data_IF_511671996241
#
_entry.id   IF_511671996241
#
_cell.length_a   1.000
_cell.length_b   1.000
_cell.length_c   1.000
_cell.angle_alpha   90.00
_cell.angle_beta   90.00
_cell.angle_gamma   90.00
#
_symmetry.space_group_name_H-M   'P 1'
#
loop_
_entity.id
_entity.type
_entity.pdbx_description
1 polymer ?
#
# COMPACT_ATOMS: atom_id res chain seq x y z
N UNK A 1 -25.27 -30.21 -3.34
CA UNK A 1 -24.52 -29.94 -3.08
C UNK A 1 -23.38 -30.38 -2.75
N UNK A 2 -22.13 -31.32 -3.16
CA UNK A 2 -21.22 -32.19 -2.16
C UNK A 2 -20.45 -31.41 -1.58
N UNK A 3 -20.11 -31.49 -0.05
CA UNK A 3 -19.39 -31.04 0.06
C UNK A 3 -17.64 -30.70 -0.60
N UNK A 4 -17.40 -31.75 -1.33
CA UNK A 4 -15.71 -31.33 -2.14
C UNK A 4 -16.30 -30.92 -3.21
N UNK A 5 -17.25 -30.80 -3.91
CA UNK A 5 -17.44 -29.20 -4.85
C UNK A 5 -17.58 -27.52 -4.32
N UNK A 6 -18.30 -27.93 -2.91
CA UNK A 6 -18.23 -26.39 -2.01
C UNK A 6 -16.76 -25.96 -1.69
N UNK A 7 -15.71 -27.00 -1.56
CA UNK A 7 -13.87 -26.44 -1.03
C UNK A 7 -13.71 -25.65 -2.14
N UNK A 8 -13.07 -26.00 -3.50
CA UNK A 8 -12.62 -25.01 -4.17
C UNK A 8 -13.56 -23.99 -5.07
N UNK A 9 -14.76 -24.08 -4.58
CA UNK A 9 -15.35 -22.38 -4.71
C UNK A 9 -15.31 -21.69 -3.80
N UNK A 10 -15.19 -22.28 -2.44
CA UNK A 10 -14.54 -21.76 -1.19
C UNK A 10 -13.23 -20.70 -1.71
N UNK A 11 -12.39 -21.78 -1.75
CA UNK A 11 -11.45 -21.22 -2.32
C UNK A 11 -10.69 -19.95 -3.39
N UNK A 12 -11.61 -20.53 -4.38
CA UNK A 12 -11.56 -19.14 -5.05
C UNK A 12 -12.46 -17.89 -4.84
N UNK A 13 -13.21 -18.11 -4.17
CA UNK A 13 -14.06 -16.89 -2.97
C UNK A 13 -13.06 -16.49 -2.39
N UNK A 14 -12.25 -16.81 -1.52
CA UNK A 14 -11.00 -16.14 -0.66
C UNK A 14 -9.94 -15.80 -1.39
N UNK A 15 -9.57 -16.58 -2.34
CA UNK A 15 -8.84 -15.44 -3.63
C UNK A 15 -9.21 -14.48 -4.29
N UNK A 16 -10.46 -14.10 -4.70
CA UNK A 16 -11.37 -13.48 -5.29
C UNK A 16 -11.22 -11.71 -3.93
N UNK A 17 -11.54 -12.60 -3.08
CA UNK A 17 -11.47 -11.31 -1.78
C UNK A 17 -10.37 -11.05 -1.17
N UNK A 18 -9.48 -11.88 -1.12
CA UNK A 18 -7.60 -10.93 -0.27
C UNK A 18 -7.05 -10.12 -1.85
N UNK A 19 -7.45 -10.31 -3.89
CA UNK A 19 -6.95 -9.53 -4.54
C UNK A 19 -7.95 -8.58 -4.40
N UNK A 20 -9.18 -8.43 -3.96
CA UNK A 20 -9.82 -7.46 -4.40
C UNK A 20 -9.57 -6.27 -2.51
N UNK A 21 -8.84 -6.93 -1.52
CA UNK A 21 -8.57 -5.98 -0.47
C UNK A 21 -7.26 -5.78 -0.83
N UNK A 22 -6.28 -6.45 -1.65
CA UNK A 22 -5.11 -5.69 -2.09
C UNK A 22 -5.15 -4.53 -3.29
N UNK A 23 -5.87 -5.08 -3.97
CA UNK A 23 -6.63 -3.85 -4.81
C UNK A 23 -7.40 -2.17 -4.48
N UNK A 24 -8.09 -2.52 -3.39
CA UNK A 24 -8.64 -1.51 -2.74
C UNK A 24 -7.76 -1.32 -1.21
N UNK A 25 -6.93 -1.56 -0.81
CA UNK A 25 -6.20 -1.15 0.35
C UNK A 25 -5.87 0.09 0.26
N UNK A 26 -5.83 0.94 -0.07
CA UNK A 26 -5.68 2.88 0.14
C UNK A 26 -7.21 2.95 0.54
N UNK A 27 -7.97 3.03 -0.29
CA UNK A 27 -9.38 3.34 0.06
C UNK A 27 -10.19 2.37 0.98
N UNK A 28 -9.62 1.51 1.41
CA UNK A 28 -10.24 0.32 2.94
C UNK A 28 -9.48 1.68 3.87
N UNK A 29 -8.00 1.85 3.54
CA UNK A 29 -7.62 2.41 4.83
C UNK A 29 -8.30 3.57 4.99
N UNK A 30 -7.76 4.80 4.09
CA UNK A 30 -8.79 6.02 4.39
C UNK A 30 -10.28 5.85 4.72
N UNK A 31 -10.55 4.67 5.12
CA UNK A 31 -11.77 4.93 5.70
C UNK A 31 -11.73 4.27 6.75
N UNK A 32 -10.93 3.09 7.40
CA UNK A 32 -10.75 2.28 8.45
C UNK A 32 -10.04 2.85 9.27
N UNK A 33 -9.50 4.19 9.64
CA UNK A 33 -9.03 5.21 10.57
C UNK A 33 -7.97 4.69 11.48
N UNK A 34 -6.92 3.90 11.21
CA UNK A 34 -6.21 3.07 12.74
C UNK A 34 -6.86 1.77 12.55
N UNK A 35 -7.88 1.05 11.65
CA UNK A 35 -7.80 -0.38 12.19
C UNK A 35 -7.16 -1.49 10.71
N UNK A 36 -5.76 -0.69 10.40
CA UNK A 36 -5.28 -1.21 8.83
C UNK A 36 -5.09 -2.60 9.30
N UNK A 37 -5.10 -3.34 10.53
CA UNK A 37 -4.67 -4.87 10.73
C UNK A 37 -5.71 -5.78 10.34
N UNK A 38 -7.51 -5.19 10.19
CA UNK A 38 -8.31 -6.00 9.76
C UNK A 38 -8.30 -6.75 8.56
N UNK A 39 -7.77 -5.92 7.93
CA UNK A 39 -8.26 -6.28 5.91
C UNK A 39 -6.74 -7.75 6.32
N UNK A 40 -5.57 -7.57 6.68
CA UNK A 40 -4.78 -8.64 6.94
C UNK A 40 -5.13 -9.72 7.90
N UNK A 41 -6.02 -9.38 8.90
CA UNK A 41 -6.51 -10.48 9.81
C UNK A 41 -7.31 -11.21 9.07
N UNK A 42 -8.43 -10.55 8.64
CA UNK A 42 -9.26 -11.52 7.69
C UNK A 42 -8.59 -12.22 6.98
N UNK A 43 -7.53 -11.94 6.01
CA UNK A 43 -6.42 -12.38 4.90
C UNK A 43 -6.72 -14.04 5.54
N UNK A 44 -5.50 -13.81 6.96
CA UNK A 44 -4.49 -14.92 7.41
C UNK A 44 -5.44 -15.76 8.35
N UNK A 45 -6.83 -15.17 8.90
CA UNK A 45 -8.06 -15.87 9.25
C UNK A 45 -8.57 -16.50 8.12
N UNK A 46 -8.61 -16.21 6.90
CA UNK A 46 -9.70 -17.01 6.07
C UNK A 46 -8.42 -18.54 5.72
N UNK A 47 -7.31 -18.20 5.21
CA UNK A 47 -6.65 -19.32 5.27
C UNK A 47 -6.23 -19.89 6.12
N UNK A 48 -6.07 -19.88 7.28
CA UNK A 48 -6.31 -21.23 8.69
C UNK A 48 -7.56 -22.13 8.51
N UNK A 49 -8.81 -21.04 8.63
CA UNK A 49 -9.88 -21.69 7.93
C UNK A 49 -9.90 -22.89 6.90
N UNK A 50 -9.94 -21.95 5.92
CA UNK A 50 -9.57 -23.08 4.71
C UNK A 50 -8.73 -24.62 5.19
N UNK A 51 -7.73 -24.15 5.55
CA UNK A 51 -6.43 -25.18 6.46
C UNK A 51 -7.22 -26.32 7.02
N UNK A 52 -8.05 -25.73 8.20
CA UNK A 52 -8.52 -26.65 8.91
C UNK A 52 -9.54 -27.37 8.41
N UNK A 53 -10.47 -26.56 7.41
CA UNK A 53 -11.65 -27.39 6.54
C UNK A 53 -10.92 -28.34 5.86
N UNK A 54 -10.11 -27.80 4.83
CA UNK A 54 -9.17 -29.45 3.97
C UNK A 54 -8.50 -30.25 4.68
N UNK A 55 -8.25 -29.96 6.18
CA UNK A 55 -7.78 -31.16 6.57
C UNK A 55 -9.05 -31.62 7.39
N UNK A 56 -10.09 -31.37 7.73
CA UNK A 56 -11.02 -32.32 7.70
C UNK A 56 -11.67 -32.88 7.16
N UNK A 57 -11.40 -32.79 6.06
CA UNK A 57 -11.57 -32.92 4.50
C UNK A 57 -10.86 -34.26 4.31
N UNK A 58 -9.75 -33.88 4.08
CA UNK A 58 -8.84 -35.32 4.04
C UNK A 58 -9.00 -36.32 5.26
N UNK A 59 -9.10 -35.99 6.60
CA UNK A 59 -9.51 -37.40 7.35
C UNK A 59 -10.69 -37.80 7.29
N UNK A 60 -11.70 -37.29 6.47
CA UNK A 60 -12.83 -38.03 6.90
C UNK A 60 -12.67 -38.82 5.30
N UNK A 61 -12.35 -38.36 4.27
CA UNK A 61 -11.83 -39.48 3.16
C UNK A 61 -10.68 -39.15 2.79
N UNK A 62 -9.44 -40.12 3.20
CA UNK A 62 -8.12 -39.62 2.83
C UNK A 62 -8.20 -39.91 1.26
N UNK A 63 -8.33 -41.28 0.77
CA UNK A 63 -7.67 -41.45 -0.76
C UNK A 63 -8.32 -40.48 -1.47
N UNK A 64 -9.68 -40.10 -1.57
CA UNK A 64 -10.19 -39.10 -2.72
C UNK A 64 -9.95 -37.14 -2.30
N UNK A 65 -9.70 -37.15 -0.57
CA UNK A 65 -9.72 -35.90 -0.21
C UNK A 65 -8.34 -34.94 0.05
N UNK A 66 -6.92 -36.11 -0.32
CA UNK A 66 -5.84 -35.51 -0.15
C UNK A 66 -4.99 -34.57 -0.56
N UNK A 67 -5.95 -34.23 -1.59
CA UNK A 67 -5.33 -32.55 -2.80
C UNK A 67 -5.77 -31.70 -1.95
N UNK A 68 -7.23 -31.48 -1.39
CA UNK A 68 -7.53 -30.61 -0.28
C UNK A 68 -6.73 -29.47 0.19
N UNK A 69 -5.42 -30.06 1.38
CA UNK A 69 -4.44 -28.90 1.54
C UNK A 69 -3.08 -28.69 0.86
N UNK A 70 -3.02 -29.62 -0.15
CA UNK A 70 -2.37 -29.38 -1.03
C UNK A 70 -2.57 -27.89 -1.53
N UNK A 71 -4.10 -28.33 -2.05
CA UNK A 71 -4.42 -26.62 -2.92
C UNK A 71 -4.62 -25.48 -1.84
N UNK A 72 -4.81 -25.59 -0.91
CA UNK A 72 -4.76 -24.50 -0.08
C UNK A 72 -2.83 -24.24 -0.08
N UNK A 73 -2.33 -24.77 0.17
CA UNK A 73 -0.94 -24.62 0.24
C UNK A 73 -0.40 -24.07 -1.21
N UNK A 74 -0.70 -23.97 -2.50
CA UNK A 74 -0.63 -24.32 -3.69
C UNK A 74 -0.74 -22.54 -3.76
N UNK A 75 -2.12 -22.31 -3.25
CA UNK A 75 -3.20 -20.93 -3.08
C UNK A 75 -2.42 -20.20 -2.39
N UNK A 76 -1.75 -20.58 -1.06
CA UNK A 76 -0.84 -19.47 -0.41
C UNK A 76 -0.06 -19.09 -0.87
N UNK A 77 0.83 -20.21 -1.43
CA UNK A 77 2.24 -19.38 -2.13
C UNK A 77 2.00 -18.80 -3.84
N UNK A 78 0.80 -19.34 -4.12
CA UNK A 78 0.27 -18.32 -5.66
C UNK A 78 0.04 -16.56 -4.98
N UNK A 79 -0.48 -16.44 -3.74
CA UNK A 79 -0.68 -15.75 -3.00
C UNK A 79 0.16 -14.68 -2.62
N UNK A 80 1.36 -15.23 -2.22
CA UNK A 80 2.70 -14.53 -1.88
C UNK A 80 3.80 -14.19 -3.15
N UNK A 81 3.16 -14.79 -4.46
CA UNK A 81 4.01 -13.99 -5.74
C UNK A 81 3.12 -12.91 -6.05
N UNK A 82 1.94 -13.27 -5.84
CA UNK A 82 0.77 -12.11 -6.67
C UNK A 82 0.48 -10.77 -5.97
N UNK A 83 0.79 -10.91 -4.34
CA UNK A 83 0.62 -10.01 -3.62
C UNK A 83 1.76 -8.62 -3.55
N UNK A 84 2.65 -8.24 -4.35
CA UNK A 84 3.42 -7.63 -4.22
C UNK A 84 2.61 -6.73 -5.54
N UNK A 85 2.54 -7.36 -6.89
CA UNK A 85 1.94 -6.76 -7.84
C UNK A 85 0.60 -6.57 -8.14
N UNK A 86 -0.26 -7.03 -7.35
CA UNK A 86 -1.45 -6.67 -6.90
C UNK A 86 -1.72 -5.28 -5.98
N UNK A 87 -1.01 -5.34 -5.42
CA UNK A 87 -0.60 -3.74 -3.96
C UNK A 87 -0.20 -2.75 -5.07
N UNK A 88 0.95 -3.27 -5.95
CA UNK A 88 0.90 -1.75 -6.45
C UNK A 88 0.40 -1.52 -7.61
N UNK A 89 -0.34 -2.00 -7.84
CA UNK A 89 -1.86 -2.03 -9.33
C UNK A 89 -2.75 -1.16 -8.28
N UNK A 90 -3.24 -1.78 -7.26
CA UNK A 90 -4.19 -1.03 -6.13
C UNK A 90 -3.67 0.18 -5.91
N UNK A 91 -2.11 0.81 -5.50
CA UNK A 91 -1.57 2.16 -5.46
C UNK A 91 -1.56 3.11 -6.36
N UNK A 92 -1.61 2.33 -7.91
CA UNK A 92 -1.45 3.22 -9.57
C UNK A 92 -2.75 3.38 -9.75
N UNK A 93 -4.13 2.50 -9.27
CA UNK A 93 -4.95 3.06 -9.51
C UNK A 93 -5.42 4.09 -8.23
N UNK A 94 -5.08 4.03 -6.63
CA UNK A 94 -5.50 4.67 -5.98
C UNK A 94 -4.85 6.44 -6.66
N UNK A 95 -3.63 6.45 -6.93
CA UNK A 95 -2.67 7.06 -7.31
C UNK A 95 -3.41 8.51 -8.91
N UNK A 96 -4.00 7.42 -9.05
CA UNK A 96 -4.46 7.94 -11.11
C UNK A 96 -6.07 8.69 -10.75
N UNK A 97 -6.59 8.08 -9.26
CA UNK A 97 -7.87 8.50 -8.67
C UNK A 97 -7.57 10.22 -8.37
N UNK A 98 -6.05 10.56 -7.60
CA UNK A 98 -5.86 11.63 -6.95
C UNK A 98 -5.09 12.53 -7.76
N UNK A 99 -4.38 12.35 -8.70
CA UNK A 99 -3.42 12.43 -9.32
C UNK A 99 -3.83 14.05 -9.98
N UNK A 100 -4.96 14.19 -10.16
CA UNK A 100 -5.36 15.92 -10.74
C UNK A 100 -4.95 17.19 -9.27
N UNK A 101 -5.44 16.50 -8.11
CA UNK A 101 -5.43 16.46 -6.64
C UNK A 101 -3.66 17.13 -6.40
N UNK A 102 -3.14 15.82 -6.47
CA UNK A 102 -1.57 16.24 -6.00
C UNK A 102 -0.92 17.04 -7.18
N UNK A 103 -1.75 16.86 -8.70
CA UNK A 103 -0.67 18.53 -9.66
C UNK A 103 -0.81 19.26 -8.85
N UNK A 104 -2.27 19.79 -8.64
CA UNK A 104 -3.01 21.14 -8.05
C UNK A 104 -2.07 21.90 -6.78
N UNK A 105 -1.54 20.56 -5.71
CA UNK A 105 -1.18 20.99 -4.60
C UNK A 105 0.90 21.24 -5.05
N UNK A 106 1.29 20.57 -6.11
CA UNK A 106 2.69 20.88 -6.72
C UNK A 106 2.56 22.61 -7.06
N UNK A 107 1.59 22.59 -7.93
CA UNK A 107 1.65 23.86 -8.81
C UNK A 107 1.22 24.68 -7.34
N UNK A 108 1.09 24.95 -6.95
CA UNK A 108 0.81 25.83 -5.24
C UNK A 108 1.77 25.79 -5.13
N UNK A 109 2.45 24.80 -4.95
CA UNK A 109 3.79 25.10 -3.78
C UNK A 109 4.66 25.80 -4.40
N UNK A 110 4.86 25.27 -6.16
CA UNK A 110 5.50 26.10 -6.71
C UNK A 110 5.71 27.67 -6.83
N UNK A 111 4.35 27.72 -7.20
CA UNK A 111 3.53 29.31 -7.42
C UNK A 111 3.89 30.27 -5.85
N UNK A 112 4.21 29.39 -4.39
CA UNK A 112 3.97 29.67 -3.19
C UNK A 112 2.54 30.49 -3.08
N UNK A 113 1.96 29.56 -3.41
CA UNK A 113 0.14 29.94 -3.20
C UNK A 113 -0.08 28.77 -1.97
N UNK A 114 0.59 27.76 -1.61
CA UNK A 114 -0.20 26.86 -0.71
C UNK A 114 -0.64 27.58 0.29
N UNK A 115 -1.62 26.93 0.56
CA UNK A 115 -2.27 27.78 1.94
C UNK A 115 -2.09 26.24 2.92
N UNK A 116 -1.77 26.94 4.41
CA UNK A 116 -1.54 25.63 4.81
C UNK A 116 -1.06 25.87 6.17
N UNK A 117 -0.93 25.35 7.80
CA UNK A 117 -0.09 25.61 8.26
C UNK A 117 1.61 25.08 8.43
N UNK A 118 1.98 26.22 8.33
CA UNK A 118 3.83 26.20 8.94
C UNK A 118 3.91 25.59 10.01
N UNK A 119 4.63 24.33 9.78
CA UNK A 119 5.79 23.76 11.02
C UNK A 119 6.84 24.39 10.91
N UNK A 120 7.14 24.04 12.40
CA UNK A 120 8.86 25.28 13.30
C UNK A 120 9.87 24.69 12.18
N UNK A 121 9.65 23.49 11.19
CA UNK A 121 10.83 23.28 9.65
C UNK A 121 10.47 24.20 8.87
N UNK A 122 9.56 25.37 8.81
CA UNK A 122 9.57 26.15 7.45
C UNK A 122 7.92 25.08 6.61
N UNK A 123 7.66 23.88 6.99
CA UNK A 123 7.36 23.36 5.49
C UNK A 123 5.53 23.56 6.23
N UNK A 124 4.94 23.51 4.81
CA UNK A 124 3.32 23.40 4.60
C UNK A 124 2.81 22.09 5.00
N UNK A 125 1.62 22.15 5.83
CA UNK A 125 1.08 21.21 5.69
C UNK A 125 -0.76 21.48 5.65
N UNK A 126 -1.30 20.52 5.13
CA UNK A 126 -2.68 20.84 5.21
C UNK A 126 -3.19 19.86 4.10
N UNK A 127 -4.88 19.84 3.95
CA UNK A 127 -5.65 19.00 3.32
C UNK A 127 -6.17 20.00 2.27
N UNK A 128 -6.22 19.47 0.45
CA UNK A 128 -7.09 19.75 -0.09
C UNK A 128 -7.75 18.38 -1.13
N UNK A 129 -9.07 18.60 -0.89
CA UNK A 129 -10.00 18.09 -1.53
C UNK A 129 -10.14 16.96 -0.96
N UNK A 130 -9.90 16.29 0.45
CA UNK A 130 -9.64 15.34 1.30
C UNK A 130 -8.33 14.55 0.95
N UNK A 131 -7.20 15.30 0.43
CA UNK A 131 -5.85 14.95 0.40
C UNK A 131 -4.93 16.01 1.08
N UNK A 132 -4.37 15.11 1.89
CA UNK A 132 -3.43 15.69 3.01
C UNK A 132 -1.74 15.87 2.75
N UNK A 133 -1.54 17.21 2.30
CA UNK A 133 0.00 17.39 1.90
C UNK A 133 1.39 17.63 2.87
N UNK A 134 1.81 17.71 3.14
CA UNK A 134 3.48 18.25 3.98
C UNK A 134 4.10 18.49 2.54
N UNK A 135 4.51 19.71 2.24
CA UNK A 135 5.49 20.54 1.40
C UNK A 135 6.23 21.16 1.73
N UNK A 136 7.61 20.85 1.52
CA UNK A 136 8.56 21.47 2.00
C UNK A 136 9.08 22.82 0.97
N UNK A 137 9.15 23.95 1.39
CA UNK A 137 9.21 24.66 -0.17
C UNK A 137 10.73 25.08 -0.01
N UNK A 138 11.60 24.75 -1.22
CA UNK A 138 12.73 25.06 -1.88
C UNK A 138 12.54 24.81 -2.89
N UNK A 139 14.14 25.15 -4.22
CA UNK A 139 14.06 25.78 -5.12
C UNK A 139 13.88 24.12 -5.87
N UNK A 140 13.73 23.25 -5.77
CA UNK A 140 13.64 21.88 -6.03
C UNK A 140 12.14 21.21 -5.79
N UNK A 141 11.23 21.95 -5.37
CA UNK A 141 9.81 21.62 -4.97
C UNK A 141 9.81 20.34 -4.41
N UNK A 142 9.56 20.11 -2.96
CA UNK A 142 9.96 19.05 -2.72
C UNK A 142 8.02 18.76 -1.93
N UNK A 143 7.08 17.95 -2.42
CA UNK A 143 5.91 17.63 -1.69
C UNK A 143 5.76 16.25 -1.25
N UNK A 144 5.40 15.80 -0.16
CA UNK A 144 4.89 15.04 0.52
C UNK A 144 3.52 14.93 0.91
N UNK A 145 2.65 13.98 -0.07
CA UNK A 145 1.66 13.17 0.59
C UNK A 145 1.72 12.25 0.99
N UNK A 146 1.04 12.70 2.94
CA UNK A 146 0.89 11.58 3.97
C UNK A 146 0.00 10.55 3.90
N UNK A 147 -1.03 10.84 2.86
CA UNK A 147 -2.72 10.25 3.37
C UNK A 147 -2.35 8.37 3.58
N UNK A 148 -1.76 8.09 3.03
CA UNK A 148 -1.78 6.88 2.95
C UNK A 148 -1.08 6.20 4.25
N UNK A 149 -1.28 6.58 5.07
CA UNK A 149 -0.79 6.31 6.42
C UNK A 149 -2.08 5.16 6.95
N UNK A 150 -2.31 4.30 6.76
CA UNK A 150 -2.86 3.63 7.61
C UNK A 150 -2.19 2.99 8.99
N UNK A 151 -2.25 3.77 9.94
CA UNK A 151 -1.79 3.84 11.12
C UNK A 151 -0.11 3.97 11.45
N UNK A 152 0.31 3.22 12.07
CA UNK A 152 1.67 3.66 12.56
C UNK A 152 2.73 2.12 12.16
N UNK A 153 2.24 1.56 11.03
CA UNK A 153 3.36 0.19 10.83
C UNK A 153 2.96 0.31 9.03
N UNK A 154 1.99 0.64 8.44
CA UNK A 154 2.09 0.50 6.84
C UNK A 154 1.66 2.43 6.37
N UNK A 155 3.68 3.02 5.92
CA UNK A 155 3.72 3.63 5.48
C UNK A 155 3.89 4.03 4.06
N UNK A 156 2.53 3.96 3.17
CA UNK A 156 3.15 4.27 1.62
C UNK A 156 2.69 5.89 1.88
N UNK A 157 4.04 6.86 0.80
CA UNK A 157 3.65 7.93 0.72
C UNK A 157 4.13 8.53 -0.85
N UNK A 158 3.52 9.64 -1.38
CA UNK A 158 3.32 9.69 -2.48
C UNK A 158 4.60 10.91 -2.53
N UNK A 159 5.60 11.45 -3.28
CA UNK A 159 6.16 11.94 -3.20
C UNK A 159 6.45 13.03 -4.78
N UNK A 160 6.38 13.96 -5.08
CA UNK A 160 6.75 14.63 -6.07
C UNK A 160 8.39 15.47 -5.99
N UNK A 161 9.23 14.78 -7.21
CA UNK A 161 10.34 15.42 -6.96
C UNK A 161 10.90 15.59 -8.73
N UNK A 162 11.45 17.33 -8.50
CA UNK A 162 11.62 17.50 -9.84
C UNK A 162 12.59 16.90 -10.69
N UNK A 163 14.18 16.67 -9.47
CA UNK A 163 15.21 16.05 -9.86
C UNK A 163 15.08 14.37 -10.20
N UNK A 164 13.42 13.95 -10.70
CA UNK A 164 13.53 12.57 -10.47
C UNK A 164 13.79 11.65 -9.58
N UNK A 165 12.67 10.51 -9.61
CA UNK A 165 12.69 9.60 -8.82
C UNK A 165 13.84 8.95 -9.32
N UNK A 166 14.83 8.85 -8.25
CA UNK A 166 15.75 7.64 -8.34
C UNK A 166 15.41 6.42 -9.14
N UNK A 167 15.73 6.21 -10.13
CA UNK A 167 15.71 5.02 -11.15
C UNK A 167 15.71 3.60 -10.42
N UNK A 168 15.38 2.61 -10.73
CA UNK A 168 15.75 0.80 -10.12
C UNK A 168 16.48 0.50 -9.43
N UNK A 169 17.96 1.74 -9.52
CA UNK A 169 18.74 1.05 -8.52
C UNK A 169 18.10 1.33 -6.89
N UNK A 170 17.40 0.35 -6.31
CA UNK A 170 17.27 -0.39 -5.01
C UNK A 170 19.00 0.16 -4.55
N UNK A 171 18.41 1.04 -3.41
CA UNK A 171 20.03 1.58 -2.56
C UNK A 171 20.47 2.89 -2.87
N UNK A 172 20.06 3.81 -3.89
CA UNK A 172 20.22 5.66 -3.48
C UNK A 172 19.60 5.95 -1.96
N UNK A 173 19.82 6.44 -0.97
CA UNK A 173 19.13 6.99 -0.18
C UNK A 173 18.77 8.47 -0.97
N UNK A 174 17.55 9.09 -1.04
CA UNK A 174 17.21 10.10 -1.31
C UNK A 174 17.59 11.01 0.04
N UNK A 175 18.22 11.94 -0.54
CA UNK A 175 18.37 12.84 1.01
C UNK A 175 16.84 13.96 0.85
N UNK A 176 16.35 12.86 1.75
CA UNK A 176 15.45 14.01 2.62
C UNK A 176 16.09 14.88 3.47
N UNK A 177 15.48 16.52 2.71
CA UNK A 177 16.08 17.15 3.98
C UNK A 177 15.65 17.47 5.11
N UNK A 178 16.61 17.26 6.23
CA UNK A 178 16.98 16.73 7.59
C UNK A 178 15.61 18.06 8.45
N UNK A 179 14.69 17.17 8.43
CA UNK A 179 13.39 17.82 9.26
C UNK A 179 14.54 17.77 11.14
N UNK A 180 14.99 18.94 11.00
CA UNK A 180 15.22 19.28 12.09
C UNK A 180 16.43 18.58 12.86
N UNK A 181 17.13 18.93 14.24
CA UNK A 181 18.30 18.09 14.75
C UNK A 181 17.93 16.88 14.76
N UNK A 182 17.44 16.08 14.03
CA UNK A 182 17.63 14.43 13.49
C UNK A 182 18.54 14.27 12.80
N UNK A 183 19.47 13.57 12.74
CA UNK A 183 20.39 13.01 11.04
C UNK A 183 19.15 12.05 10.73
N UNK A 184 18.06 12.55 10.49
CA UNK A 184 16.71 11.00 9.60
C UNK A 184 18.06 10.64 8.17
N UNK A 185 18.85 9.93 8.32
CA UNK A 185 19.12 9.14 7.67
C UNK A 185 18.22 7.53 7.73
N UNK A 186 17.22 8.09 7.26
CA UNK A 186 15.82 7.08 7.02
C UNK A 186 16.11 6.19 5.80
N UNK A 187 16.22 4.67 5.36
CA UNK A 187 16.35 4.35 4.25
C UNK A 187 15.77 4.28 3.65
N UNK A 188 14.63 5.73 2.79
CA UNK A 188 13.44 4.86 2.15
C UNK A 188 14.01 4.63 1.18
N UNK A 189 13.34 3.60 0.88
CA UNK A 189 13.34 2.55 -0.21
C UNK A 189 12.30 2.94 -1.49
N UNK A 190 12.85 3.47 -2.45
CA UNK A 190 11.97 3.53 -3.48
C UNK A 190 11.47 2.19 -4.07
N UNK A 191 10.14 2.37 -3.96
CA UNK A 191 9.39 1.29 -4.62
C UNK A 191 8.93 0.64 -5.68
N UNK A 192 8.23 1.95 -6.40
CA UNK A 192 6.97 2.17 -7.45
C UNK A 192 7.60 3.54 -7.98
N UNK A 193 7.85 3.71 -9.19
CA UNK A 193 7.49 5.14 -10.29
C UNK A 193 6.07 5.14 -10.48
N UNK A 194 5.68 5.86 -10.21
CA UNK A 194 3.87 6.12 -10.47
C UNK A 194 3.14 6.66 -11.96
N UNK A 195 4.96 7.53 -12.45
CA UNK A 195 4.33 8.30 -13.66
C UNK A 195 4.70 10.03 -13.22
N UNK A 196 5.46 10.61 -14.21
CA UNK A 196 6.13 11.66 -14.45
C UNK A 196 7.17 11.55 -13.09
N UNK A 197 7.09 12.83 -12.20
CA UNK A 197 7.89 13.38 -11.28
C UNK A 197 7.80 12.45 -10.02
N UNK A 198 6.38 11.49 -9.55
CA UNK A 198 5.67 10.87 -8.55
C UNK A 198 6.13 9.96 -8.72
N UNK A 199 7.38 9.38 -6.93
CA UNK A 199 7.34 8.41 -6.48
C UNK A 199 6.35 8.05 -5.50
N UNK A 200 6.78 6.52 -4.94
CA UNK A 200 6.28 5.90 -4.06
C UNK A 200 7.53 5.08 -3.39
N UNK A 201 7.00 5.15 -1.79
CA UNK A 201 8.27 5.10 -1.29
C UNK A 201 7.35 3.92 -0.24
N UNK A 202 7.60 2.83 -0.11
CA UNK A 202 7.52 1.93 1.55
C UNK A 202 8.04 2.33 2.52
N UNK A 203 7.95 2.45 3.59
CA UNK A 203 8.67 2.43 4.72
C UNK A 203 8.36 0.84 5.40
N UNK A 204 9.50 0.09 5.38
CA UNK A 204 9.01 -0.85 5.98
C UNK A 204 10.04 -0.96 7.76
N UNK A 205 9.42 -0.52 8.54
CA UNK A 205 9.89 -0.26 9.53
C UNK A 205 10.10 -1.75 10.57
#
# INVERSE_FOLDING_TARGET
MTEARAFPLALAGWFAFAAFVLLACVPIYEVLAGWHRVPWAMIVLGVLMLLAWGLRLLLQKPRRNWPAPILVLLAASLWFGLSEPLLNAGLMLNFARHQATYDRVVADAEAGLLKGKTTPSGAIEGVRNGQAFHAVPGPAGFVRFKEWQGGDYMFFDVFHDRRSCPGRNKGRPVHTPAQGSRPATLSVGYSLHLGGHYCLTHLIV
#
